data_IF_569965990196
#
_entry.id   IF_569965990196
#
_cell.length_a   1.000
_cell.length_b   1.000
_cell.length_c   1.000
_cell.angle_alpha   90.00
_cell.angle_beta   90.00
_cell.angle_gamma   90.00
#
_symmetry.space_group_name_H-M   'P 1'
#
loop_
_entity.id
_entity.type
_entity.pdbx_description
1 polymer ?
#
# COMPACT_ATOMS: atom_id res chain seq x y z
N UNK A 1 -2.92 3.05 1.53
CA UNK A 1 -3.88 3.91 1.68
C UNK A 1 -4.87 3.96 2.94
N UNK A 2 -4.94 2.41 3.12
CA UNK A 2 -5.96 2.54 4.12
C UNK A 2 -5.43 2.59 5.65
N UNK A 3 -3.54 2.34 5.57
CA UNK A 3 -3.19 2.69 6.77
C UNK A 3 -3.15 4.54 7.42
N UNK A 4 -2.67 4.82 8.68
CA UNK A 4 -2.85 6.34 9.07
C UNK A 4 -2.29 6.58 8.43
N UNK A 5 -2.14 8.13 8.12
CA UNK A 5 -1.62 9.01 6.93
C UNK A 5 -1.76 8.27 5.53
N UNK A 6 -2.12 7.63 5.21
CA UNK A 6 -2.49 7.27 3.90
C UNK A 6 -4.06 8.30 3.70
N UNK A 7 -4.55 8.38 2.58
CA UNK A 7 -5.97 9.32 1.82
C UNK A 7 -6.96 8.57 2.28
N UNK A 8 -6.89 7.05 2.76
CA UNK A 8 -8.03 6.46 3.37
C UNK A 8 -7.81 6.22 4.69
N UNK A 9 -6.76 7.14 5.34
CA UNK A 9 -6.19 6.51 6.92
C UNK A 9 -7.82 6.57 7.95
N UNK A 10 -8.98 7.58 7.97
CA UNK A 10 -10.34 7.94 8.13
C UNK A 10 -11.07 6.15 8.25
N UNK A 11 -10.82 5.17 7.68
CA UNK A 11 -11.42 4.09 7.45
C UNK A 11 -11.58 3.14 8.48
N UNK A 12 -10.83 3.29 10.13
CA UNK A 12 -10.94 2.91 11.34
C UNK A 12 -11.69 3.98 12.27
N UNK A 13 -11.43 5.24 12.04
CA UNK A 13 -12.29 6.23 12.41
C UNK A 13 -14.01 6.13 12.40
N UNK A 14 -13.88 5.82 10.69
CA UNK A 14 -15.60 5.28 9.83
C UNK A 14 -15.99 4.47 11.08
N UNK A 15 -15.14 3.24 11.53
CA UNK A 15 -15.70 2.44 12.34
C UNK A 15 -15.72 1.08 11.55
N UNK A 16 -15.06 1.02 10.46
CA UNK A 16 -14.04 -0.06 9.86
C UNK A 16 -13.26 -0.59 10.22
N UNK A 17 -12.78 -1.75 11.33
CA UNK A 17 -11.74 -2.04 11.78
C UNK A 17 -10.92 -3.53 11.88
N UNK A 18 -11.80 -4.14 10.41
CA UNK A 18 -11.24 -5.60 10.02
C UNK A 18 -10.46 -4.93 8.39
N UNK A 19 -9.70 -6.14 8.32
CA UNK A 19 -8.11 -5.99 7.10
C UNK A 19 -9.26 -5.34 6.64
N UNK A 20 -8.77 -4.59 5.35
CA UNK A 20 -8.81 -4.16 3.93
C UNK A 20 -7.94 -3.56 3.19
N UNK A 21 -7.93 -3.62 2.11
CA UNK A 21 -7.01 -2.72 1.05
C UNK A 21 -8.08 -1.65 0.00
N UNK A 22 -7.50 -0.73 -0.61
CA UNK A 22 -8.47 0.63 -1.52
C UNK A 22 -7.58 1.56 -1.91
N UNK A 23 -8.17 1.82 -3.21
CA UNK A 23 -7.91 3.02 -2.87
C UNK A 23 -8.43 4.26 -3.54
N UNK A 24 -8.51 5.44 -3.23
CA UNK A 24 -9.33 6.71 -4.06
C UNK A 24 -8.94 7.60 -4.94
N UNK A 25 -9.81 7.63 -5.32
CA UNK A 25 -9.65 8.38 -6.89
C UNK A 25 -10.27 9.91 -6.63
N UNK A 26 -9.68 10.45 -7.47
CA UNK A 26 -10.79 12.19 -7.45
C UNK A 26 -10.16 12.67 -8.42
N UNK A 27 -10.88 13.51 -9.24
CA UNK A 27 -10.56 14.42 -10.83
C UNK A 27 -10.28 15.54 -9.71
N UNK A 28 -9.37 16.37 -11.39
CA UNK A 28 -8.85 17.74 -10.84
C UNK A 28 -9.88 18.53 -10.30
N UNK A 29 -11.28 18.34 -10.82
CA UNK A 29 -11.96 19.42 -10.57
C UNK A 29 -13.08 19.18 -9.64
N UNK A 30 -12.90 18.28 -8.97
CA UNK A 30 -13.96 17.67 -7.95
C UNK A 30 -14.92 17.12 -8.46
N UNK A 31 -15.04 16.77 -9.75
CA UNK A 31 -16.44 16.11 -10.30
C UNK A 31 -16.88 14.79 -10.73
N UNK A 32 -15.46 14.38 -9.79
CA UNK A 32 -15.66 12.83 -9.68
C UNK A 32 -14.81 12.55 -8.34
N UNK A 33 -15.43 11.48 -7.51
CA UNK A 33 -14.76 11.38 -5.79
C UNK A 33 -15.24 9.39 -6.53
N UNK A 34 -13.93 9.08 -5.65
CA UNK A 34 -13.95 7.49 -6.02
C UNK A 34 -13.06 6.81 -4.91
N UNK A 35 -13.80 6.00 -4.59
CA UNK A 35 -13.15 4.91 -3.59
C UNK A 35 -13.31 3.50 -4.22
N UNK A 36 -11.97 2.54 -4.51
CA UNK A 36 -12.16 1.44 -4.69
C UNK A 36 -11.36 0.49 -3.65
N UNK A 37 -12.05 -0.69 -3.02
CA UNK A 37 -11.71 -1.61 -2.06
C UNK A 37 -11.97 -2.56 -1.89
N UNK A 38 -11.39 -3.57 -0.91
CA UNK A 38 -11.70 -5.05 -0.68
C UNK A 38 -11.28 -5.21 0.96
N UNK A 39 -12.16 -6.63 0.90
CA UNK A 39 -11.95 -7.59 2.38
C UNK A 39 -11.38 -8.89 2.05
N UNK A 40 -11.13 -9.58 2.53
CA UNK A 40 -11.02 -11.07 1.81
C UNK A 40 -12.35 -11.95 1.11
N UNK A 41 -13.34 -10.82 1.26
CA UNK A 41 -14.22 -12.08 0.72
C UNK A 41 -15.59 -10.80 -0.46
N UNK A 42 -15.11 -9.86 -0.20
CA UNK A 42 -15.71 -8.75 -0.93
C UNK A 42 -14.88 -7.69 -1.68
N UNK A 43 -15.17 -7.39 -3.15
CA UNK A 43 -14.59 -5.76 -3.75
C UNK A 43 -15.77 -4.86 -4.03
N UNK A 44 -15.43 -3.66 -3.32
CA UNK A 44 -16.99 -2.49 -3.68
C UNK A 44 -16.25 -1.52 -4.32
N UNK A 45 -16.53 -0.98 -4.87
CA UNK A 45 -16.17 0.57 -5.80
C UNK A 45 -17.50 1.48 -5.74
N UNK A 46 -17.43 2.58 -5.03
CA UNK A 46 -18.12 4.02 -4.84
C UNK A 46 -17.51 4.73 -5.40
N UNK A 47 -18.63 5.43 -6.02
CA UNK A 47 -18.46 6.45 -7.30
C UNK A 47 -19.85 7.40 -6.67
N UNK A 48 -19.05 8.72 -6.64
CA UNK A 48 -19.96 9.63 -6.21
C UNK A 48 -19.76 11.38 -7.07
N UNK A 49 -20.72 11.52 -8.34
CA UNK A 49 -20.70 12.24 -9.14
C UNK A 49 -22.14 12.69 -9.49
N UNK A 50 -22.20 13.47 -10.54
CA UNK A 50 -23.17 13.77 -11.57
C UNK A 50 -22.88 13.23 -13.04
N UNK A 51 -23.99 12.81 -13.80
CA UNK A 51 -24.21 12.65 -14.72
C UNK A 51 -23.22 13.54 -16.20
N UNK A 52 -23.25 14.86 -15.97
CA UNK A 52 -22.86 15.96 -16.32
C UNK A 52 -21.09 16.28 -15.64
N UNK A 53 -20.22 16.71 -15.84
CA UNK A 53 -19.09 16.63 -15.66
C UNK A 53 -19.10 17.96 -14.81
N UNK A 54 -20.01 18.08 -13.70
CA UNK A 54 -20.21 19.42 -13.02
C UNK A 54 -19.77 18.85 -11.03
N UNK A 55 -18.79 19.91 -10.62
CA UNK A 55 -18.40 19.82 -9.34
C UNK A 55 -19.35 19.44 -8.46
N UNK A 56 -18.87 18.56 -7.69
CA UNK A 56 -19.89 18.14 -6.37
C UNK A 56 -19.66 19.39 -5.23
N UNK A 57 -18.56 19.51 -5.35
CA UNK A 57 -18.20 20.36 -3.94
C UNK A 57 -16.82 20.83 -3.90
N UNK A 58 -16.43 22.00 -3.06
CA UNK A 58 -15.09 22.38 -2.73
C UNK A 58 -14.30 21.13 -1.65
N UNK A 59 -13.37 20.65 -2.14
CA UNK A 59 -12.67 19.59 -2.01
C UNK A 59 -13.02 18.17 -1.93
N UNK A 60 -14.24 18.06 -2.39
CA UNK A 60 -14.94 16.91 -2.91
C UNK A 60 -13.69 15.74 -3.03
N UNK A 61 -13.18 15.35 -1.97
CA UNK A 61 -12.00 13.68 -2.23
C UNK A 61 -12.86 12.92 -2.05
N UNK A 62 -11.96 11.81 -2.73
CA UNK A 62 -12.75 10.31 -2.18
C UNK A 62 -12.81 9.92 -1.25
N UNK A 63 -11.72 10.11 -0.43
CA UNK A 63 -11.42 9.80 0.87
C UNK A 63 -12.84 10.67 1.72
N UNK A 64 -13.68 11.57 1.03
CA UNK A 64 -14.35 12.39 1.98
C UNK A 64 -15.33 12.02 1.53
N UNK A 65 -15.89 11.75 -0.09
CA UNK A 65 -17.20 11.54 0.02
C UNK A 65 -17.61 9.92 -0.19
N UNK A 66 -16.43 8.84 -0.92
CA UNK A 66 -16.97 7.54 -1.31
C UNK A 66 -16.28 6.54 -0.49
N UNK A 67 -15.77 7.21 0.53
CA UNK A 67 -15.22 6.42 1.34
C UNK A 67 -16.15 6.17 2.24
N UNK A 68 -16.53 6.87 3.08
CA UNK A 68 -18.01 6.79 4.60
C UNK A 68 -18.79 6.13 3.47
N UNK A 69 -19.47 6.38 2.51
CA UNK A 69 -20.36 4.96 1.65
C UNK A 69 -19.47 3.91 1.93
N UNK A 70 -18.56 3.59 1.04
CA UNK A 70 -17.91 2.19 1.27
C UNK A 70 -17.91 1.82 2.63
N UNK A 71 -17.39 2.30 3.79
CA UNK A 71 -17.59 1.72 4.83
C UNK A 71 -19.04 1.41 5.27
N UNK A 72 -20.04 1.87 5.36
CA UNK A 72 -21.34 1.69 5.23
C UNK A 72 -21.62 0.58 5.06
N UNK A 73 -21.37 0.11 3.42
CA UNK A 73 -21.93 -1.16 2.80
C UNK A 73 -21.20 -1.95 3.24
N UNK A 74 -19.87 -2.23 3.53
CA UNK A 74 -18.78 -3.01 4.50
C UNK A 74 -19.45 -3.49 5.74
N UNK A 75 -19.65 -2.74 6.54
CA UNK A 75 -20.38 -2.52 7.93
C UNK A 75 -21.74 -3.58 7.27
N UNK A 76 -22.26 -3.06 6.62
CA UNK A 76 -23.77 -3.83 6.57
C UNK A 76 -23.20 -5.12 5.87
N UNK A 77 -22.53 -5.42 4.90
CA UNK A 77 -22.14 -6.86 4.78
C UNK A 77 -21.62 -7.89 5.62
N UNK A 78 -21.13 -7.64 6.75
CA UNK A 78 -20.49 -8.03 7.72
C UNK A 78 -21.55 -8.86 8.62
N UNK A 79 -22.63 -7.72 8.63
CA UNK A 79 -23.81 -8.20 9.50
C UNK A 79 -24.65 -8.55 8.66
N UNK A 80 -24.33 -9.30 7.38
CA UNK A 80 -25.10 -10.06 6.67
C UNK A 80 -24.48 -11.60 6.01
N UNK A 81 -23.20 -11.38 7.13
CA UNK A 81 -22.41 -12.84 7.13
C UNK A 81 -21.58 -13.22 6.04
N UNK A 82 -20.80 -11.74 5.67
CA UNK A 82 -19.82 -11.83 4.95
C UNK A 82 -18.51 -11.26 5.77
N UNK A 83 -18.24 -11.95 6.36
CA UNK A 83 -16.97 -11.38 7.49
C UNK A 83 -15.63 -11.21 6.69
N UNK A 84 -14.89 -10.07 6.85
CA UNK A 84 -13.57 -9.34 6.53
C UNK A 84 -12.46 -9.96 7.75
N UNK A 85 -12.12 -11.47 6.91
CA UNK A 85 -10.95 -12.00 7.31
C UNK A 85 -9.53 -11.39 7.46
N UNK A 86 -8.55 -12.14 8.11
CA UNK A 86 -7.13 -11.60 7.26
C UNK A 86 -7.05 -12.15 5.72
N UNK A 87 -6.32 -11.31 5.31
CA UNK A 87 -6.49 -11.14 3.68
C UNK A 87 -5.04 -12.00 3.60
N UNK A 88 -4.94 -13.44 3.25
CA UNK A 88 -3.76 -14.14 3.41
C UNK A 88 -3.21 -13.66 1.53
N UNK A 89 -2.20 -14.35 1.64
CA UNK A 89 -1.10 -14.42 0.19
C UNK A 89 -1.65 -15.47 0.42
N UNK A 90 -2.24 -16.40 -1.30
CA UNK A 90 -2.23 -17.53 -1.28
C UNK A 90 -1.48 -18.68 -0.39
N UNK A 91 -2.07 -19.30 0.02
CA UNK A 91 -0.86 -20.52 0.60
C UNK A 91 -0.19 -21.27 -0.38
N UNK A 92 0.92 -21.22 -0.16
CA UNK A 92 2.08 -21.66 -0.79
C UNK A 92 2.63 -20.55 -1.74
N UNK A 93 2.68 -19.12 -1.84
CA UNK A 93 3.26 -17.93 -2.02
C UNK A 93 3.94 -17.59 -0.76
N UNK A 94 4.82 -18.16 -0.85
CA UNK A 94 6.28 -18.15 -0.32
C UNK A 94 6.93 -17.00 -1.08
N UNK A 95 6.52 -15.67 -1.24
CA UNK A 95 7.17 -14.94 -2.27
C UNK A 95 8.70 -14.38 -1.29
N UNK A 96 9.31 -14.78 -2.21
CA UNK A 96 11.06 -14.42 -2.50
C UNK A 96 11.25 -12.63 -1.95
N UNK A 97 12.05 -11.95 -1.05
CA UNK A 97 12.25 -10.96 -0.70
C UNK A 97 13.53 -10.55 -1.62
N UNK A 98 13.23 -9.26 -2.39
CA UNK A 98 14.46 -9.22 -2.78
C UNK A 98 14.83 -7.31 -2.38
N UNK A 99 15.59 -6.93 -3.04
CA UNK A 99 16.04 -5.44 -2.42
C UNK A 99 15.99 -4.98 -4.27
N UNK A 100 15.00 -4.30 -4.57
CA UNK A 100 15.54 -4.13 -5.15
C UNK A 100 15.54 -2.16 -5.96
N UNK A 101 16.48 -1.82 -7.12
CA UNK A 101 16.52 -0.40 -7.19
C UNK A 101 15.08 0.33 -7.88
N UNK A 102 14.62 1.24 -7.11
CA UNK A 102 13.41 1.83 -7.78
C UNK A 102 13.49 2.01 -9.14
N UNK A 103 14.32 2.65 -9.51
CA UNK A 103 15.09 3.38 -10.98
C UNK A 103 15.08 2.26 -12.09
N UNK A 104 16.23 1.32 -11.41
CA UNK A 104 16.04 0.04 -13.05
C UNK A 104 15.36 -0.92 -12.79
N UNK A 105 14.38 -1.16 -11.56
CA UNK A 105 13.67 -2.38 -11.38
C UNK A 105 14.65 -3.70 -11.48
N UNK A 106 15.84 -3.50 -11.40
CA UNK A 106 17.01 -4.50 -11.02
C UNK A 106 17.08 -4.91 -9.34
N UNK A 107 18.19 -5.82 -8.85
CA UNK A 107 18.69 -6.00 -7.75
C UNK A 107 19.08 -5.11 -7.43
N UNK A 108 19.01 -4.07 -6.14
CA UNK A 108 19.45 -3.27 -5.78
C UNK A 108 21.15 -3.49 -5.49
N UNK A 109 22.29 -2.93 -4.80
CA UNK A 109 23.10 -2.99 -4.66
C UNK A 109 23.53 -1.28 -3.23
N UNK A 110 24.65 -0.91 -2.82
CA UNK A 110 25.31 -0.23 -2.22
C UNK A 110 25.30 1.11 -2.77
N UNK A 111 25.56 1.52 -3.98
CA UNK A 111 25.34 2.85 -5.24
C UNK A 111 23.98 3.03 -5.21
N UNK A 112 22.26 2.51 -4.96
CA UNK A 112 21.51 2.50 -5.35
C UNK A 112 20.88 3.53 -4.01
N UNK A 113 20.50 4.65 -4.30
CA UNK A 113 20.21 5.28 -3.38
C UNK A 113 18.33 4.93 -2.94
N UNK A 114 18.03 4.70 -3.80
CA UNK A 114 16.27 4.00 -3.80
C UNK A 114 16.32 3.15 -4.12
N UNK A 115 16.24 2.17 -2.99
CA UNK A 115 16.10 0.76 -2.90
C UNK A 115 14.54 0.47 -2.34
N UNK A 116 13.87 -0.35 -2.84
CA UNK A 116 12.74 -1.21 -1.64
C UNK A 116 12.72 -2.66 -1.87
N UNK A 117 12.26 -3.46 -0.59
CA UNK A 117 12.29 -4.30 -0.69
C UNK A 117 10.38 -4.65 -1.52
N UNK A 118 11.22 -5.75 -2.52
CA UNK A 118 9.72 -6.31 -3.50
C UNK A 118 9.99 -7.94 -3.32
N UNK A 119 8.31 -8.56 -3.22
CA UNK A 119 8.14 -9.56 -3.05
C UNK A 119 7.58 -10.02 -4.28
N UNK A 120 8.12 -11.10 -4.82
CA UNK A 120 7.99 -11.80 -5.80
C UNK A 120 7.62 -13.32 -5.58
N UNK A 121 5.78 -13.77 -5.75
CA UNK A 121 5.28 -14.48 -5.86
C UNK A 121 5.86 -15.80 -6.98
N UNK A 122 7.03 -16.66 -6.36
CA UNK A 122 7.79 -17.66 -7.15
C UNK A 122 6.12 -18.76 -7.88
N UNK A 123 5.50 -19.01 -7.45
CA UNK A 123 4.22 -20.06 -7.70
C UNK A 123 3.44 -19.37 -9.07
N UNK A 124 3.15 -18.34 -8.58
CA UNK A 124 2.11 -17.52 -10.20
C UNK A 124 3.14 -17.42 -11.15
N UNK A 125 4.73 -17.87 -11.14
CA UNK A 125 5.76 -17.90 -12.51
C UNK A 125 6.57 -16.02 -12.39
N UNK A 126 5.98 -15.34 -11.12
CA UNK A 126 6.76 -14.54 -11.22
C UNK A 126 8.36 -14.47 -10.83
N UNK A 127 9.63 -14.08 -11.51
CA UNK A 127 11.01 -14.28 -11.33
C UNK A 127 11.35 -13.04 -10.82
N UNK A 128 11.72 -12.84 -9.44
CA UNK A 128 12.67 -11.57 -9.00
C UNK A 128 13.64 -11.50 -10.31
N UNK A 129 13.98 -9.83 -10.10
CA UNK A 129 15.32 -10.29 -11.00
C UNK A 129 16.41 -10.43 -11.00
N UNK A 130 17.21 -10.88 -12.12
CA UNK A 130 18.72 -11.72 -11.88
C UNK A 130 19.68 -11.18 -11.93
N UNK A 131 19.25 -9.70 -12.65
CA UNK A 131 20.56 -9.03 -12.68
C UNK A 131 20.79 -7.95 -11.97
N UNK A 132 21.52 -7.38 -11.03
CA UNK A 132 22.39 -6.03 -10.66
C UNK A 132 21.75 -5.13 -11.08
N UNK A 133 21.48 -4.24 -10.57
CA UNK A 133 21.28 -2.38 -11.22
C UNK A 133 22.53 -2.34 -11.69
N UNK A 134 22.56 -1.93 -13.00
CA UNK A 134 23.62 -1.06 -14.21
C UNK A 134 23.87 0.62 -14.02
N UNK A 135 22.79 1.19 -13.78
CA UNK A 135 22.17 2.51 -13.25
C UNK A 135 23.04 2.98 -12.30
N UNK A 136 23.53 2.59 -11.53
CA UNK A 136 24.56 2.81 -9.84
C UNK A 136 25.56 2.14 -10.26
N UNK A 137 26.39 2.90 -9.83
CA UNK A 137 28.34 2.26 -9.38
C UNK A 137 27.64 2.28 -7.91
N UNK A 138 28.03 0.75 -7.64
CA UNK A 138 28.74 -0.12 -6.36
C UNK A 138 29.12 0.93 -5.77
N UNK A 139 29.12 1.65 -4.48
CA UNK A 139 30.32 2.35 -3.21
C UNK A 139 31.47 0.88 -3.38
N UNK A 140 32.54 1.31 -3.46
CA UNK A 140 33.43 0.71 -3.05
C UNK A 140 33.84 0.24 -1.38
N UNK A 141 33.35 -0.69 -1.24
CA UNK A 141 33.01 -1.43 0.25
C UNK A 141 34.90 -0.45 1.44
N UNK A 142 34.67 0.09 2.12
CA UNK A 142 35.80 0.14 2.63
C UNK A 142 36.64 -1.04 2.93
N UNK A 143 38.15 -1.56 2.89
CA UNK A 143 38.50 -2.65 3.62
C UNK A 143 38.53 -2.48 5.11
N UNK A 144 37.40 -3.27 5.33
CA UNK A 144 37.46 -4.09 6.51
C UNK A 144 36.13 -5.06 6.30
N UNK A 145 36.84 -6.49 7.16
CA UNK A 145 35.75 -7.41 7.16
C UNK A 145 34.73 -6.98 8.35
N UNK A 146 33.51 -6.64 8.15
CA UNK A 146 32.30 -6.64 8.65
C UNK A 146 31.36 -6.65 8.10
N UNK A 147 30.97 -7.90 8.20
CA UNK A 147 29.47 -8.92 7.54
C UNK A 147 28.72 -7.68 7.72
N UNK A 148 27.80 -7.20 6.08
CA UNK A 148 26.21 -6.81 6.58
C UNK A 148 25.60 -7.55 7.60
N UNK A 149 24.96 -7.30 8.45
CA UNK A 149 24.04 -8.32 9.19
C UNK A 149 22.65 -8.02 8.40
N UNK A 150 22.18 -9.12 8.11
CA UNK A 150 21.07 -9.83 7.47
C UNK A 150 20.13 -8.86 7.88
N UNK A 151 19.00 -7.76 7.82
CA UNK A 151 18.28 -7.29 8.43
C UNK A 151 17.23 -8.56 8.97
N UNK A 152 17.03 -9.31 9.99
CA UNK A 152 15.97 -9.75 10.47
C UNK A 152 14.47 -9.79 9.99
N UNK A 153 14.00 -10.87 9.55
CA UNK A 153 12.51 -10.17 9.54
C UNK A 153 11.60 -9.14 10.76
N UNK A 154 11.20 -8.50 10.21
CA UNK A 154 10.79 -7.80 11.56
C UNK A 154 9.20 -8.36 11.88
N UNK A 155 9.49 -9.36 13.14
CA UNK A 155 8.21 -9.57 13.99
C UNK A 155 7.57 -7.66 14.17
N UNK A 156 5.93 -8.51 14.28
CA UNK A 156 5.08 -6.62 13.96
C UNK A 156 5.04 -6.48 15.08
N UNK A 157 6.20 -6.32 16.19
CA UNK A 157 5.74 -5.62 17.59
C UNK A 157 6.70 -4.14 17.71
N UNK A 158 7.10 -3.50 16.73
CA UNK A 158 7.78 -1.82 17.26
C UNK A 158 7.05 -0.71 16.74
N UNK A 159 5.17 -0.63 17.87
CA UNK A 159 4.98 0.64 17.54
C UNK A 159 6.01 1.63 18.01
N UNK A 160 6.94 1.83 17.39
CA UNK A 160 7.90 3.52 17.94
C UNK A 160 8.68 4.04 16.45
N UNK A 161 7.58 4.57 15.77
CA UNK A 161 8.24 5.67 14.45
C UNK A 161 7.80 6.87 15.17
N UNK A 162 9.19 7.61 15.65
CA UNK A 162 9.04 9.04 15.92
C UNK A 162 8.74 9.80 14.85
N UNK A 163 7.83 10.60 14.88
CA UNK A 163 7.33 11.54 14.54
C UNK A 163 8.61 13.08 14.01
N UNK A 164 8.40 13.63 13.30
CA UNK A 164 9.40 14.39 12.69
C UNK A 164 8.14 15.40 13.35
N UNK A 165 9.55 16.48 13.85
CA UNK A 165 8.47 17.49 14.34
C UNK A 165 8.53 18.69 13.18
N UNK A 166 7.91 19.76 13.18
CA UNK A 166 7.36 20.60 12.09
C UNK A 166 8.47 21.78 12.26
N UNK A 167 9.29 22.12 10.67
CA UNK A 167 9.92 23.06 10.88
C UNK A 167 9.09 24.42 10.69
N UNK A 168 9.42 25.11 11.68
CA UNK A 168 8.76 26.67 11.71
C UNK A 168 8.61 27.34 10.27
#
# INVERSE_FOLDING_TARGET
VCKPGGTAGKITTLGFKSPCGGKTGTTNNYTNAWFAGYTSNLTCSVWVGFDSSTKILEKGYGGTLALPVWVDIMLAAQKEGYPANAIRTRPGSEGQAVLVCRESNQLAHSGCQYAKTAYFETSAGYQAPANMCEQHIPMAEPDSEESIPYAEPLDGSDDNIPLAEPVE
#
